data_IF_589602338508
#
_entry.id   IF_589602338508
#
_cell.length_a   1.000
_cell.length_b   1.000
_cell.length_c   1.000
_cell.angle_alpha   90.00
_cell.angle_beta   90.00
_cell.angle_gamma   90.00
#
_symmetry.space_group_name_H-M   'P 1'
#
loop_
_entity.id
_entity.type
_entity.pdbx_description
1 polymer ?
#
# COMPACT_ATOMS: atom_id res chain seq x y z
N UNK A 1 29.93 -0.81 9.38
CA UNK A 1 29.24 -1.67 10.04
C UNK A 1 27.63 -1.17 9.28
N UNK A 2 27.08 -1.95 8.75
CA UNK A 2 25.95 -1.37 8.25
C UNK A 2 24.92 -1.76 9.33
N UNK A 3 24.06 -0.20 9.74
CA UNK A 3 22.77 -0.83 11.01
C UNK A 3 21.67 -0.91 9.76
N UNK A 4 21.29 -1.87 10.53
CA UNK A 4 20.34 -2.38 9.97
C UNK A 4 19.12 -2.40 11.03
N UNK A 5 17.56 -1.90 11.00
CA UNK A 5 16.71 -2.54 12.23
C UNK A 5 15.56 -1.99 11.22
N UNK A 6 14.13 -2.99 12.04
CA UNK A 6 12.99 -2.79 11.50
C UNK A 6 12.30 -2.06 13.00
N UNK A 7 11.39 -1.19 12.31
CA UNK A 7 10.54 -0.56 13.28
C UNK A 7 9.27 -0.01 12.33
N UNK A 8 8.48 -0.03 13.07
CA UNK A 8 7.11 0.72 12.69
C UNK A 8 7.20 1.90 11.89
N UNK A 9 6.14 1.96 10.52
CA UNK A 9 6.74 2.87 9.83
C UNK A 9 5.45 4.24 10.57
N UNK A 10 6.15 5.54 10.06
CA UNK A 10 5.18 6.98 10.24
C UNK A 10 5.13 7.29 9.14
N UNK A 11 3.86 8.34 8.91
CA UNK A 11 3.18 8.81 7.71
C UNK A 11 4.42 9.19 6.77
N UNK A 12 5.78 10.03 7.37
CA UNK A 12 6.81 10.02 6.26
C UNK A 12 7.17 9.02 5.53
N UNK A 13 7.04 8.01 5.88
CA UNK A 13 7.59 6.17 4.62
C UNK A 13 6.69 6.58 3.83
N UNK A 14 5.46 7.35 3.79
CA UNK A 14 4.34 6.80 2.40
C UNK A 14 5.08 6.89 1.42
N UNK A 15 6.57 7.97 1.11
CA UNK A 15 6.41 7.59 -0.60
C UNK A 15 7.10 6.59 -0.72
N UNK A 16 7.99 5.77 0.65
CA UNK A 16 8.71 4.75 0.24
C UNK A 16 7.79 3.16 0.17
N UNK A 17 6.69 3.37 0.96
CA UNK A 17 5.57 2.43 0.99
C UNK A 17 4.96 2.40 -0.24
N UNK A 18 4.79 3.58 -1.21
CA UNK A 18 3.99 3.72 -2.27
C UNK A 18 4.85 2.93 -3.40
N UNK A 19 6.13 3.32 -3.25
CA UNK A 19 6.88 2.48 -4.28
C UNK A 19 7.01 0.97 -3.93
N UNK A 20 7.33 0.54 -2.88
CA UNK A 20 7.27 -0.74 -2.66
C UNK A 20 6.00 -1.57 -3.00
N UNK A 21 4.91 -0.68 -2.55
CA UNK A 21 3.32 -1.68 -2.81
C UNK A 21 3.47 -1.71 -4.25
N UNK A 22 4.15 -0.46 -5.57
CA UNK A 22 3.72 -0.94 -6.84
C UNK A 22 4.67 -1.66 -7.15
N UNK A 23 5.69 -1.48 -6.84
CA UNK A 23 6.64 -2.72 -7.40
C UNK A 23 6.34 -4.39 -6.47
N UNK A 24 5.83 -4.35 -5.74
CA UNK A 24 5.40 -6.03 -5.31
C UNK A 24 4.32 -6.29 -5.84
N UNK A 25 3.19 -5.09 -6.35
CA UNK A 25 1.54 -5.15 -7.03
C UNK A 25 1.80 -5.32 -8.23
N UNK A 26 3.35 -5.22 -8.97
CA UNK A 26 3.45 -5.12 -10.49
C UNK A 26 2.62 -4.09 -11.48
N UNK A 27 2.45 -3.45 -10.95
CA UNK A 27 1.38 -2.18 -11.54
C UNK A 27 -0.50 -2.27 -10.98
N UNK A 28 -0.41 -3.17 -10.69
CA UNK A 28 -2.17 -3.62 -10.21
C UNK A 28 -2.49 -2.08 -9.39
N UNK A 29 -1.44 -1.78 -8.29
CA UNK A 29 -2.13 -0.82 -7.76
C UNK A 29 -2.33 0.51 -8.27
N UNK A 30 -1.55 0.82 -9.35
CA UNK A 30 -1.78 1.85 -10.11
C UNK A 30 -2.91 2.00 -10.96
N UNK A 31 -3.22 0.80 -11.23
CA UNK A 31 -4.45 0.46 -11.93
C UNK A 31 -5.82 0.62 -11.38
N UNK A 32 -5.73 0.44 -10.01
CA UNK A 32 -6.60 0.27 -8.99
C UNK A 32 -7.03 2.19 -8.44
N UNK A 33 -5.48 3.09 -8.35
CA UNK A 33 -5.75 4.25 -8.05
C UNK A 33 -6.21 5.30 -9.06
N UNK A 34 -5.54 4.58 -10.46
CA UNK A 34 -6.32 5.67 -11.76
C UNK A 34 -8.06 5.65 -11.61
N UNK A 35 -8.27 4.58 -11.00
CA UNK A 35 -10.04 4.64 -10.82
C UNK A 35 -10.54 5.03 -9.77
N UNK A 36 -9.45 5.49 -8.52
CA UNK A 36 -9.91 6.52 -7.44
C UNK A 36 -9.81 7.78 -7.43
N UNK A 37 -8.61 8.44 -8.26
CA UNK A 37 -7.87 9.77 -8.97
C UNK A 37 -9.54 10.86 -8.73
N UNK A 38 -9.37 11.92 -8.40
CA UNK A 38 -10.36 12.77 -8.62
C UNK A 38 -9.39 13.98 -10.11
N UNK A 39 -10.41 14.79 -10.95
CA UNK A 39 -10.01 15.45 -11.57
C UNK A 39 -9.05 16.36 -11.39
N UNK A 40 -8.16 15.89 -12.09
CA UNK A 40 -6.69 16.81 -11.82
C UNK A 40 -5.64 16.47 -10.41
N UNK A 41 -6.08 15.17 -9.92
CA UNK A 41 -5.43 14.32 -8.74
C UNK A 41 -4.27 13.23 -9.85
N UNK A 42 -3.05 13.17 -8.82
CA UNK A 42 -2.38 12.29 -9.84
C UNK A 42 -2.63 10.88 -9.29
N UNK A 43 -2.07 9.61 -10.04
CA UNK A 43 -2.28 8.44 -9.20
C UNK A 43 -1.39 8.10 -7.98
N UNK A 44 -0.01 8.96 -8.03
CA UNK A 44 1.03 9.24 -6.90
C UNK A 44 0.21 9.67 -5.31
N UNK A 45 -0.69 10.71 -5.86
CA UNK A 45 -1.16 11.40 -4.74
C UNK A 45 -2.18 10.42 -4.00
N UNK A 46 -3.27 9.74 -4.71
CA UNK A 46 -4.10 8.79 -4.12
C UNK A 46 -3.18 7.98 -3.34
N UNK A 47 -1.86 7.27 -3.91
CA UNK A 47 -1.29 6.38 -3.18
C UNK A 47 -0.61 6.79 -1.75
N UNK A 48 -0.53 8.59 -1.79
CA UNK A 48 0.12 8.95 -0.88
C UNK A 48 -0.56 8.89 0.39
N UNK A 49 -2.01 9.79 -0.03
CA UNK A 49 -3.09 10.00 1.04
C UNK A 49 -3.11 8.90 1.59
N UNK A 50 -3.39 7.45 1.27
CA UNK A 50 -3.93 6.40 1.28
C UNK A 50 -2.97 5.70 2.40
N UNK A 51 -1.59 5.52 1.75
CA UNK A 51 -0.29 5.54 2.64
C UNK A 51 -0.32 6.03 3.83
N UNK A 52 -0.75 7.46 4.07
CA UNK A 52 -0.42 8.94 5.14
C UNK A 52 -1.70 8.31 6.30
N UNK A 53 -2.87 8.02 5.47
CA UNK A 53 -4.21 7.83 6.45
C UNK A 53 -4.05 6.81 7.84
N UNK A 54 -4.90 7.14 8.72
CA UNK A 54 -4.85 6.14 9.70
C UNK A 54 -5.75 5.10 9.67
N UNK A 55 -6.41 4.63 8.44
CA UNK A 55 -7.42 3.86 8.04
C UNK A 55 -7.17 2.89 6.68
N UNK A 56 -7.93 2.36 6.71
CA UNK A 56 -7.72 1.10 5.48
C UNK A 56 -6.44 0.19 5.91
N UNK A 57 -7.27 -0.66 4.27
CA UNK A 57 -6.05 -1.64 4.72
C UNK A 57 -4.24 -1.48 4.69
N UNK A 58 -4.32 -0.74 3.02
CA UNK A 58 -3.24 -0.09 3.06
C UNK A 58 -2.91 1.38 3.96
N UNK A 59 -1.80 1.50 4.71
CA UNK A 59 -1.61 2.09 5.89
C UNK A 59 -0.34 2.53 6.58
N UNK A 60 0.34 3.45 6.67
CA UNK A 60 1.01 3.38 7.54
C UNK A 60 1.18 2.26 8.70
N UNK A 61 -0.18 2.61 9.65
CA UNK A 61 -0.21 1.89 11.17
C UNK A 61 -0.22 0.38 10.49
N UNK A 62 -0.34 0.06 9.24
CA UNK A 62 -0.51 -1.68 9.45
C UNK A 62 1.36 -2.01 9.00
N UNK A 63 2.27 -1.14 8.67
CA UNK A 63 3.32 -1.01 7.95
C UNK A 63 4.52 -1.22 9.23
N UNK A 64 5.10 -2.02 8.68
CA UNK A 64 6.68 -2.16 9.37
C UNK A 64 8.14 -1.62 8.18
N UNK A 65 8.77 -1.20 8.27
CA UNK A 65 10.35 -0.61 7.10
C UNK A 65 11.67 -1.18 7.81
N UNK A 66 12.03 -1.57 6.91
CA UNK A 66 13.70 -1.74 7.22
C UNK A 66 14.58 -0.69 6.51
N UNK A 67 15.21 0.26 8.17
CA UNK A 67 16.03 1.04 7.61
C UNK A 67 17.39 0.62 7.36
N UNK A 68 18.39 0.63 6.23
CA UNK A 68 19.82 0.55 6.25
C UNK A 68 20.66 1.74 6.21
N UNK A 69 21.36 2.31 7.17
CA UNK A 69 22.21 3.78 7.16
C UNK A 69 21.13 4.34 6.82
N UNK A 70 20.02 4.94 7.17
CA UNK A 70 19.36 5.72 7.78
C UNK A 70 18.30 6.26 6.58
N UNK A 71 18.40 5.10 5.20
CA UNK A 71 17.82 4.95 4.56
C UNK A 71 16.59 4.05 4.39
N UNK A 72 15.17 4.02 4.23
CA UNK A 72 14.21 3.08 3.91
C UNK A 72 14.42 1.82 2.88
N UNK A 73 14.55 0.72 2.44
CA UNK A 73 14.93 -0.20 1.70
C UNK A 73 14.11 -0.91 1.77
N UNK A 74 13.25 -1.59 2.35
CA UNK A 74 12.06 -2.43 2.47
C UNK A 74 10.85 -2.52 3.37
N UNK A 75 9.81 -2.60 2.64
CA UNK A 75 8.70 -2.36 3.77
C UNK A 75 7.83 -3.78 3.62
N UNK A 76 7.13 -3.88 4.57
CA UNK A 76 5.89 -4.97 4.99
C UNK A 76 4.93 -4.69 5.41
N UNK A 77 3.54 -4.84 4.80
CA UNK A 77 2.22 -4.26 5.43
C UNK A 77 1.33 -5.27 5.14
N UNK A 78 0.84 -5.46 6.59
CA UNK A 78 0.38 -6.56 7.43
C UNK A 78 -0.68 -6.11 8.36
N UNK A 79 -2.26 -6.70 7.83
CA UNK A 79 -3.45 -6.45 8.65
C UNK A 79 -4.68 -7.90 9.11
N UNK A 80 -4.92 -7.42 9.94
CA UNK A 80 -5.98 -8.88 9.91
C UNK A 80 -6.77 -8.39 9.02
N UNK A 81 -7.26 -10.06 8.28
CA UNK A 81 -8.27 -10.16 7.76
C UNK A 81 -9.54 -10.70 8.78
N UNK A 82 -10.66 -10.90 8.34
CA UNK A 82 -12.17 -11.56 8.94
C UNK A 82 -11.27 -12.92 8.52
N UNK A 83 -12.27 -13.87 9.82
CA UNK A 83 -11.91 -15.09 9.17
C UNK A 83 -12.86 -16.10 8.49
N UNK A 84 -13.47 -15.73 8.13
CA UNK A 84 -13.93 -16.01 7.11
C UNK A 84 -14.24 -14.90 5.84
N UNK A 85 -14.05 -15.32 4.78
CA UNK A 85 -14.16 -14.75 3.11
C UNK A 85 -15.61 -13.95 2.74
N UNK A 86 -15.77 -12.53 2.53
CA UNK A 86 -17.45 -12.21 2.73
C UNK A 86 -17.46 -12.46 0.65
N UNK A 87 -19.02 -12.42 0.33
CA UNK A 87 -19.09 -12.15 -0.94
C UNK A 87 -18.05 -11.03 -1.47
N UNK A 88 -17.64 -10.90 -3.08
CA UNK A 88 -16.99 -9.93 -4.12
C UNK A 88 -17.99 -9.27 -4.26
N UNK A 89 -18.16 -7.93 -3.89
CA UNK A 89 -18.72 -6.90 -4.50
C UNK A 89 -18.78 -6.54 -5.52
N UNK A 90 -19.76 -5.70 -6.10
CA UNK A 90 -19.76 -5.25 -7.50
C UNK A 90 -18.83 -4.28 -7.54
N UNK A 91 -18.30 -3.62 -6.88
CA UNK A 91 -16.96 -2.51 -6.90
C UNK A 91 -15.74 -2.88 -6.79
N UNK A 92 -15.43 -4.36 -7.13
CA UNK A 92 -14.47 -5.04 -6.94
C UNK A 92 -14.04 -5.26 -9.04
N UNK A 93 -12.89 -4.54 -8.62
CA UNK A 93 -12.43 -4.28 -10.28
C UNK A 93 -12.38 -5.97 -10.83
N UNK A 94 -12.75 -5.88 -12.21
CA UNK A 94 -12.72 -7.68 -12.98
C UNK A 94 -11.35 -7.66 -12.93
N UNK A 95 -10.35 -7.22 -12.76
CA UNK A 95 -8.96 -8.20 -12.69
C UNK A 95 -8.74 -8.92 -11.79
N UNK A 96 -9.13 -8.64 -10.94
CA UNK A 96 -9.46 -8.90 -9.29
C UNK A 96 -10.60 -9.97 -9.10
N UNK A 97 -11.34 -10.52 -10.15
CA UNK A 97 -12.30 -11.56 -10.10
C UNK A 97 -12.11 -12.96 -10.83
N UNK A 98 -12.64 -13.70 -10.42
CA UNK A 98 -11.94 -15.20 -10.72
C UNK A 98 -12.80 -15.50 -11.47
N UNK A 99 -12.11 -15.75 -12.71
CA UNK A 99 -12.44 -16.52 -13.96
C UNK A 99 -13.23 -17.60 -13.24
N UNK A 100 -14.64 -17.54 -14.52
CA UNK A 100 -15.56 -18.18 -14.42
C UNK A 100 -15.32 -19.80 -15.60
#
# INVERSE_FOLDING_TARGET
MTSEFIRAATPDDAPHLVRFFVWAGDGLPDLVWAGMAAPGQSIDDVGLERAMRDEGSFSYRNAHVIEVNGVVEAGLVAYRLPSEPGPIGPDVPAPFVPLQ
#
